data_IF_475877065801
#
_entry.id   IF_475877065801
#
_cell.length_a   1.000
_cell.length_b   1.000
_cell.length_c   1.000
_cell.angle_alpha   90.00
_cell.angle_beta   90.00
_cell.angle_gamma   90.00
#
_symmetry.space_group_name_H-M   'P 1'
#
loop_
_entity.id
_entity.type
_entity.pdbx_description
1 polymer ?
#
# COMPACT_ATOMS: atom_id res chain seq x y z
N UNK A 1 14.99 -6.33 3.77
CA UNK A 1 14.69 -4.95 4.38
C UNK A 1 14.56 -4.83 5.66
N UNK A 2 15.88 -4.68 6.10
CA UNK A 2 15.42 -4.18 7.73
C UNK A 2 15.16 -2.86 8.63
N UNK A 3 14.14 -3.00 9.19
CA UNK A 3 13.33 -2.39 10.20
C UNK A 3 14.10 -1.34 10.95
N UNK A 4 14.13 -0.33 11.39
CA UNK A 4 14.71 0.27 12.37
C UNK A 4 14.28 -0.18 13.91
N UNK A 5 15.50 -0.78 14.63
CA UNK A 5 14.77 -1.17 16.06
C UNK A 5 13.74 -0.26 17.00
N UNK A 6 12.87 -0.94 17.47
CA UNK A 6 12.26 0.25 18.22
C UNK A 6 10.42 0.35 17.68
N UNK A 7 10.14 -0.34 16.35
CA UNK A 7 9.06 -0.03 15.94
C UNK A 7 8.62 -1.43 16.41
N UNK A 8 6.75 -1.72 16.92
CA UNK A 8 6.26 -2.76 17.17
C UNK A 8 6.38 -3.00 15.95
N UNK A 9 6.62 -4.60 15.23
CA UNK A 9 6.12 -5.15 14.17
C UNK A 9 4.34 -5.16 14.31
N UNK A 10 3.80 -5.36 14.77
CA UNK A 10 2.17 -5.34 15.15
C UNK A 10 1.58 -4.17 14.52
N UNK A 11 2.20 -3.04 14.18
CA UNK A 11 1.61 -1.98 13.93
C UNK A 11 1.41 -1.58 12.51
N UNK A 12 2.73 -2.27 11.88
CA UNK A 12 2.82 -1.83 10.33
C UNK A 12 2.19 -2.45 9.70
N UNK A 13 1.41 -1.71 8.41
CA UNK A 13 0.07 -1.91 7.73
C UNK A 13 1.03 -2.78 6.81
N UNK A 14 0.20 -4.14 6.27
CA UNK A 14 0.36 -5.32 6.07
C UNK A 14 0.10 -5.11 3.99
N UNK A 15 -0.92 -3.77 4.02
CA UNK A 15 -0.82 -3.84 2.49
C UNK A 15 -0.89 -2.10 2.58
N UNK A 16 -0.31 -1.36 1.52
CA UNK A 16 -0.41 -0.48 1.07
C UNK A 16 -1.13 0.36 0.12
N UNK A 17 -2.16 1.64 0.76
CA UNK A 17 -2.63 2.28 -0.18
C UNK A 17 -3.45 1.97 -1.20
N UNK A 18 -4.85 2.14 -1.73
CA UNK A 18 -5.81 1.91 -2.69
C UNK A 18 -4.85 1.95 -4.08
N UNK A 19 -4.93 0.87 -4.87
CA UNK A 19 -4.02 1.53 -6.09
C UNK A 19 -4.92 0.87 -7.30
N UNK A 20 -5.19 1.83 -8.64
CA UNK A 20 -5.92 1.93 -9.43
C UNK A 20 -5.64 0.13 -10.15
N UNK A 21 -6.23 -0.13 -10.89
CA UNK A 21 -6.15 -1.17 -11.48
C UNK A 21 -6.18 -0.91 -13.33
N UNK A 22 -5.11 -0.75 -13.90
CA UNK A 22 -4.87 -0.22 -15.47
C UNK A 22 -4.95 -1.47 -16.35
N UNK A 23 -4.49 -2.91 -15.88
CA UNK A 23 -4.64 -3.76 -16.84
C UNK A 23 -4.68 -5.15 -16.74
N UNK A 24 -5.63 -6.13 -16.98
CA UNK A 24 -5.54 -7.26 -16.61
C UNK A 24 -4.60 -7.75 -17.77
N UNK A 25 -3.57 -8.88 -17.20
CA UNK A 25 -2.72 -9.55 -17.89
C UNK A 25 -3.34 -11.10 -18.99
N UNK A 26 -4.30 -11.49 -17.93
CA UNK A 26 -5.03 -12.76 -18.09
C UNK A 26 -4.22 -14.32 -17.38
N UNK A 27 -2.97 -13.99 -16.91
CA UNK A 27 -2.33 -14.89 -16.40
C UNK A 27 -2.24 -14.26 -14.94
N UNK A 28 -3.37 -14.16 -14.16
CA UNK A 28 -3.10 -13.43 -12.88
C UNK A 28 -2.50 -12.31 -12.21
N UNK A 29 -1.68 -11.82 -13.20
CA UNK A 29 -1.19 -10.75 -13.18
C UNK A 29 -1.78 -9.71 -13.59
N UNK A 30 -1.53 -8.29 -12.84
CA UNK A 30 -2.26 -7.29 -13.13
C UNK A 30 -1.44 -6.14 -12.68
N UNK A 31 -1.57 -4.96 -13.69
CA UNK A 31 -1.04 -3.68 -13.90
C UNK A 31 -1.97 -2.83 -13.02
N UNK A 32 -1.17 -2.00 -12.18
CA UNK A 32 -1.48 -0.85 -11.27
C UNK A 32 -0.98 0.48 -11.25
N UNK A 33 -1.94 1.19 -11.32
CA UNK A 33 -1.00 2.54 -11.28
C UNK A 33 -0.30 2.70 -9.68
N UNK A 34 1.08 2.82 -10.10
CA UNK A 34 2.16 2.64 -8.78
C UNK A 34 2.09 4.69 -8.97
N UNK A 35 2.71 4.65 -7.59
CA UNK A 35 3.10 6.38 -7.53
C UNK A 35 4.29 6.63 -8.15
N UNK A 36 4.86 7.76 -8.82
CA UNK A 36 6.01 7.73 -9.04
C UNK A 36 7.40 7.50 -8.58
N UNK A 37 7.37 7.89 -6.96
CA UNK A 37 8.37 7.44 -6.00
C UNK A 37 8.56 6.06 -6.31
N UNK A 38 7.52 5.32 -6.25
CA UNK A 38 7.81 3.65 -6.28
C UNK A 38 8.38 2.76 -7.10
N UNK A 39 8.25 4.11 -8.94
CA UNK A 39 8.65 3.71 -9.67
C UNK A 39 10.35 3.64 -9.78
N UNK A 40 10.30 4.70 -9.28
CA UNK A 40 11.90 5.53 -8.90
C UNK A 40 12.74 4.90 -7.97
N UNK A 41 11.88 3.74 -7.08
CA UNK A 41 12.77 2.88 -6.41
C UNK A 41 12.90 1.59 -7.17
N UNK A 42 12.50 1.61 -8.14
CA UNK A 42 12.66 0.22 -8.91
C UNK A 42 11.39 -1.07 -8.99
N UNK A 43 10.47 -0.60 -8.26
CA UNK A 43 9.15 -1.13 -7.93
C UNK A 43 8.31 -1.45 -8.90
N UNK A 44 7.98 -2.63 -9.70
CA UNK A 44 7.38 -3.31 -10.68
C UNK A 44 6.45 -2.66 -10.65
N UNK A 45 5.32 -2.35 -11.40
CA UNK A 45 3.97 -2.14 -11.61
C UNK A 45 2.63 -3.21 -11.88
N UNK A 46 3.86 -3.98 -11.92
CA UNK A 46 2.64 -5.27 -12.43
C UNK A 46 2.97 -6.62 -11.05
N UNK A 47 1.77 -7.20 -10.75
CA UNK A 47 1.51 -7.99 -9.20
C UNK A 47 0.60 -8.83 -9.93
N UNK A 48 1.05 -10.01 -9.47
CA UNK A 48 0.24 -11.35 -9.27
C UNK A 48 -1.44 -11.08 -8.41
N UNK A 49 -2.24 -11.87 -8.46
CA UNK A 49 -3.63 -11.66 -7.93
C UNK A 49 -3.19 -11.43 -6.27
N UNK A 50 -2.39 -12.79 -5.81
CA UNK A 50 -2.53 -12.97 -4.52
C UNK A 50 -1.77 -12.05 -3.43
N UNK A 51 -1.08 -10.93 -4.50
CA UNK A 51 -0.43 -9.72 -3.71
C UNK A 51 -1.57 -8.78 -3.60
N UNK A 52 -2.79 -8.83 -3.75
CA UNK A 52 -3.57 -7.33 -4.23
C UNK A 52 -4.75 -7.89 -3.58
N UNK A 53 -5.44 -7.26 -2.74
CA UNK A 53 -6.80 -7.03 -1.66
C UNK A 53 -7.65 -6.02 -2.55
N UNK A 54 -9.10 -6.38 -2.57
CA UNK A 54 -10.00 -5.21 -2.32
C UNK A 54 -10.14 -4.38 -1.46
N UNK A 55 -9.92 -2.98 -2.21
CA UNK A 55 -9.84 -1.96 -0.92
C UNK A 55 -11.50 -1.96 -0.63
N UNK A 56 -11.54 -1.92 0.74
CA UNK A 56 -13.08 -1.79 1.65
C UNK A 56 -12.50 0.04 1.81
N UNK A 57 -13.49 0.98 1.83
CA UNK A 57 -13.18 2.34 2.24
C UNK A 57 -13.22 2.14 3.84
N UNK A 58 -12.68 3.13 4.44
CA UNK A 58 -12.95 2.78 6.27
C UNK A 58 -14.50 3.91 6.42
N UNK A 59 -15.05 2.94 7.52
CA UNK A 59 -16.32 3.29 7.71
C UNK A 59 -16.08 4.52 9.01
N UNK A 60 -16.11 5.55 8.57
CA UNK A 60 -15.87 6.80 9.69
C UNK A 60 -16.93 6.61 11.30
N UNK A 61 -17.79 6.42 10.54
CA UNK A 61 -18.86 6.16 11.83
C UNK A 61 -18.38 4.80 12.98
N UNK A 62 -17.77 3.99 12.44
CA UNK A 62 -17.60 2.93 13.42
C UNK A 62 -15.99 2.77 13.34
N UNK A 63 -15.03 3.80 12.75
CA UNK A 63 -13.43 3.97 13.11
C UNK A 63 -13.37 5.15 12.77
N UNK A 64 -13.39 6.21 14.04
CA UNK A 64 -13.07 7.50 14.00
C UNK A 64 -11.87 7.70 14.16
N UNK A 65 -10.93 8.01 12.98
CA UNK A 65 -9.45 8.45 13.24
C UNK A 65 -8.57 7.69 12.22
N UNK A 66 -9.30 6.73 11.75
CA UNK A 66 -8.18 6.15 10.42
C UNK A 66 -7.83 6.97 9.59
N UNK A 67 -7.40 8.10 9.28
CA UNK A 67 -7.20 8.68 8.62
C UNK A 67 -5.92 8.18 7.49
N UNK A 68 -6.00 7.88 6.18
CA UNK A 68 -5.09 7.28 5.28
C UNK A 68 -4.14 8.98 5.91
N UNK A 69 -4.12 9.75 5.29
CA UNK A 69 -2.52 11.24 5.52
C UNK A 69 -1.86 10.49 7.31
N UNK A 70 -2.50 9.88 8.40
CA UNK A 70 -1.57 10.06 9.43
C UNK A 70 -0.75 8.20 9.06
N UNK A 71 -0.99 7.55 8.40
CA UNK A 71 -0.35 6.86 7.93
C UNK A 71 0.86 7.04 6.76
N UNK A 72 0.40 7.71 5.69
CA UNK A 72 1.36 8.72 5.05
C UNK A 72 2.49 9.25 6.02
N UNK A 73 1.77 9.93 7.00
CA UNK A 73 2.93 11.11 7.30
C UNK A 73 4.17 9.99 8.40
N UNK A 74 3.72 8.59 9.20
CA UNK A 74 4.72 7.99 9.21
C UNK A 74 5.79 7.23 8.60
N UNK A 75 5.12 7.05 7.23
CA UNK A 75 5.98 6.70 5.97
C UNK A 75 7.22 7.33 5.57
N UNK A 76 6.68 8.63 5.33
CA UNK A 76 7.21 9.69 4.66
C UNK A 76 8.21 10.64 5.86
N UNK A 77 8.26 10.40 7.02
CA UNK A 77 8.54 10.91 8.16
C UNK A 77 10.09 10.31 8.49
N UNK A 78 10.28 8.67 7.74
CA UNK A 78 10.80 7.93 7.86
C UNK A 78 11.97 7.53 6.58
N UNK A 79 12.07 8.35 5.56
CA UNK A 79 12.96 8.86 4.53
C UNK A 79 13.68 9.77 5.04
#
# INVERSE_FOLDING_TARGET
MTFPKGLARKLIPKFVGPYLLLKDYGNHSFHIQLPSHMLQQGIHDVFHASLLRIHHPNDDRQFPGQLYSQYLKLNLSMM
#
